data_IF_415759082892
#
_entry.id   IF_415759082892
#
_cell.length_a   1.000
_cell.length_b   1.000
_cell.length_c   1.000
_cell.angle_alpha   90.00
_cell.angle_beta   90.00
_cell.angle_gamma   90.00
#
_symmetry.space_group_name_H-M   'P 1'
#
loop_
_entity.id
_entity.type
_entity.pdbx_description
1 polymer ?
#
# COMPACT_ATOMS: atom_id res chain seq x y z
N UNK A 1 14.64 -8.96 12.41
CA UNK A 1 15.80 -8.30 11.58
C UNK A 1 15.67 -6.47 11.55
N UNK A 2 14.93 -5.73 12.29
CA UNK A 2 14.59 -4.55 12.65
C UNK A 2 15.00 -3.49 13.95
N UNK A 3 15.31 -4.51 14.85
CA UNK A 3 15.64 -3.74 16.15
C UNK A 3 17.25 -3.16 15.81
N UNK A 4 18.36 -3.51 14.81
CA UNK A 4 19.58 -2.96 14.81
C UNK A 4 19.26 -1.47 13.77
N UNK A 5 18.15 -1.64 12.95
CA UNK A 5 18.12 -0.67 12.27
C UNK A 5 16.88 0.74 12.86
N UNK A 6 16.47 0.39 13.81
CA UNK A 6 16.22 1.61 15.08
C UNK A 6 16.73 2.40 15.70
N UNK A 7 17.62 1.59 16.06
CA UNK A 7 18.55 1.71 17.36
C UNK A 7 19.72 2.88 16.55
N UNK A 8 20.23 2.45 15.33
CA UNK A 8 21.02 3.14 14.38
C UNK A 8 20.25 4.73 13.78
N UNK A 9 18.64 4.17 13.55
CA UNK A 9 18.28 5.33 12.96
C UNK A 9 17.92 6.59 14.60
N UNK A 10 18.10 6.13 15.72
CA UNK A 10 17.68 6.63 16.78
C UNK A 10 18.99 7.35 17.65
N UNK A 11 20.05 6.70 17.02
CA UNK A 11 21.58 7.39 17.07
C UNK A 11 21.46 8.72 16.13
N UNK A 12 21.15 8.33 14.94
CA UNK A 12 20.84 9.45 14.00
C UNK A 12 20.35 10.77 14.10
N UNK A 13 19.11 10.24 15.24
CA UNK A 13 18.44 11.38 15.09
C UNK A 13 18.82 12.01 16.57
N UNK A 14 19.12 11.62 17.62
CA UNK A 14 20.02 12.28 18.55
C UNK A 14 21.33 12.99 18.73
N UNK A 15 22.19 12.34 17.54
CA UNK A 15 23.28 13.04 17.45
C UNK A 15 23.59 13.27 15.75
N UNK A 16 23.15 14.72 15.40
CA UNK A 16 23.69 14.86 14.59
C UNK A 16 25.75 15.13 13.83
N UNK A 17 25.96 14.69 14.20
CA UNK A 17 27.85 14.38 14.43
C UNK A 17 27.78 12.85 14.18
N UNK A 18 26.58 12.12 14.83
CA UNK A 18 27.32 10.64 14.03
C UNK A 18 26.61 10.53 12.57
N UNK A 19 25.99 11.11 12.17
CA UNK A 19 25.92 11.71 10.76
C UNK A 19 27.80 11.65 9.85
N UNK A 20 28.91 11.98 10.02
CA UNK A 20 30.31 11.65 9.98
C UNK A 20 30.13 10.08 9.39
N UNK A 21 30.69 9.68 8.77
CA UNK A 21 31.25 8.29 7.80
C UNK A 21 30.04 7.29 7.73
N UNK A 22 28.63 8.26 7.68
CA UNK A 22 27.53 7.56 7.23
C UNK A 22 27.58 6.29 6.16
N UNK A 23 28.17 6.42 5.26
CA UNK A 23 28.59 4.97 4.55
C UNK A 23 29.29 4.10 4.88
N UNK A 24 30.23 4.22 5.83
CA UNK A 24 30.65 3.04 6.69
C UNK A 24 30.04 2.88 8.22
N UNK A 25 29.34 3.36 8.43
CA UNK A 25 28.50 2.76 9.16
C UNK A 25 27.21 2.03 8.93
N UNK A 26 26.80 2.91 7.66
CA UNK A 26 25.91 1.82 6.86
C UNK A 26 26.11 0.88 6.49
N UNK A 27 27.62 0.37 5.84
CA UNK A 27 28.64 -0.73 5.48
C UNK A 27 28.33 -1.98 6.30
N UNK A 28 28.93 -1.19 7.91
CA UNK A 28 28.68 -2.16 8.93
C UNK A 28 27.14 -2.76 9.39
N UNK A 29 26.45 -2.47 9.22
CA UNK A 29 25.12 -2.67 9.33
C UNK A 29 24.91 -3.92 8.63
N UNK A 30 24.11 -4.86 9.16
CA UNK A 30 23.69 -6.28 8.90
C UNK A 30 21.92 -6.12 7.94
N UNK A 31 21.73 -5.57 7.20
CA UNK A 31 21.05 -4.89 6.42
C UNK A 31 20.79 -5.68 5.04
N UNK A 32 19.79 -5.75 4.16
CA UNK A 32 19.71 -6.12 3.19
C UNK A 32 20.26 -5.09 1.99
N UNK A 33 20.25 -5.15 1.22
CA UNK A 33 21.36 -4.10 -0.24
C UNK A 33 19.58 -3.30 -0.38
N UNK A 34 18.57 -3.44 -0.57
CA UNK A 34 17.67 -2.17 -0.48
C UNK A 34 17.64 -1.35 0.35
N UNK A 35 17.28 -1.64 1.97
CA UNK A 35 17.44 -0.90 3.06
C UNK A 35 18.58 -0.19 3.22
N UNK A 36 20.00 -0.65 2.97
CA UNK A 36 21.40 -0.16 2.90
C UNK A 36 21.39 1.04 1.63
N UNK A 37 20.53 0.69 0.40
CA UNK A 37 20.56 1.91 -0.91
C UNK A 37 20.07 2.86 -0.23
N UNK A 38 18.77 2.62 0.42
CA UNK A 38 17.59 3.40 1.11
C UNK A 38 18.56 4.74 2.21
N UNK A 39 18.97 3.90 3.43
CA UNK A 39 20.01 4.82 4.18
C UNK A 39 21.02 5.64 3.43
N UNK A 40 21.59 5.15 2.39
CA UNK A 40 22.71 5.75 1.77
C UNK A 40 21.90 6.97 0.88
N UNK A 41 20.71 6.91 0.14
CA UNK A 41 20.15 7.54 -0.57
C UNK A 41 19.39 8.46 0.42
N UNK A 42 18.89 8.49 1.77
CA UNK A 42 18.20 9.27 2.43
C UNK A 42 16.62 9.12 2.01
N UNK A 43 16.21 7.96 1.83
CA UNK A 43 14.93 7.82 1.20
C UNK A 43 14.12 7.69 1.98
N UNK A 44 13.24 8.40 2.46
CA UNK A 44 12.39 8.11 3.83
C UNK A 44 11.45 7.17 3.26
N UNK A 45 10.69 6.99 2.19
CA UNK A 45 9.93 6.26 1.28
C UNK A 45 10.21 4.66 1.16
N UNK A 46 10.89 4.62 0.56
CA UNK A 46 12.16 3.37 0.74
C UNK A 46 12.23 2.54 1.95
N UNK A 47 12.60 3.38 2.87
CA UNK A 47 12.83 2.85 4.69
C UNK A 47 11.57 2.58 4.90
N UNK A 48 10.69 3.46 4.90
CA UNK A 48 9.22 3.20 5.68
C UNK A 48 8.85 1.86 5.07
N UNK A 49 8.94 1.99 3.65
CA UNK A 49 8.19 0.08 2.88
C UNK A 49 9.30 -0.80 3.31
N UNK A 50 10.50 -0.79 3.57
CA UNK A 50 11.36 -1.48 4.67
C UNK A 50 10.95 -2.15 5.72
N UNK A 51 10.57 -1.10 6.46
CA UNK A 51 9.82 -1.62 7.83
C UNK A 51 8.54 -1.83 7.90
N UNK A 52 7.84 -2.36 6.82
CA UNK A 52 6.75 -2.71 6.07
C UNK A 52 5.74 -1.79 6.12
N UNK A 53 6.29 -0.37 6.36
CA UNK A 53 4.90 0.51 6.58
C UNK A 53 3.96 0.40 5.07
N UNK A 54 2.91 0.05 4.91
CA UNK A 54 1.41 0.59 4.30
C UNK A 54 1.50 1.99 3.62
N UNK A 55 1.16 2.63 2.62
CA UNK A 55 0.30 3.69 2.27
C UNK A 55 -0.82 4.04 3.18
N UNK A 56 -1.08 5.31 3.33
CA UNK A 56 -2.12 5.32 4.39
C UNK A 56 -3.09 5.22 3.40
N UNK A 57 -4.32 4.41 4.11
CA UNK A 57 -5.59 4.16 3.19
C UNK A 57 -6.57 5.38 3.29
N UNK A 58 -7.29 5.95 2.70
CA UNK A 58 -8.38 6.50 2.49
C UNK A 58 -9.35 6.42 2.25
N UNK A 59 -9.95 6.26 3.32
CA UNK A 59 -11.62 5.57 3.47
C UNK A 59 -12.30 6.83 3.37
N UNK A 60 -12.81 7.39 2.02
CA UNK A 60 -14.25 7.99 1.98
C UNK A 60 -15.32 8.03 2.30
N UNK A 61 -15.85 8.38 3.01
CA UNK A 61 -17.27 7.96 3.78
C UNK A 61 -18.26 9.03 3.25
N UNK A 62 -19.22 8.90 2.63
CA UNK A 62 -20.04 9.52 2.24
C UNK A 62 -21.53 9.57 2.70
N UNK A 63 -22.07 10.60 3.03
CA UNK A 63 -23.25 11.11 3.92
C UNK A 63 -23.90 10.33 3.08
N UNK A 64 -25.16 9.80 3.16
CA UNK A 64 -26.23 9.57 2.73
C UNK A 64 -26.88 10.79 1.43
N UNK A 65 -26.98 12.33 2.00
CA UNK A 65 -26.82 13.44 1.48
C UNK A 65 -26.10 13.99 0.41
N UNK A 66 -24.57 13.24 0.39
CA UNK A 66 -23.58 13.12 -0.64
C UNK A 66 -23.29 11.94 -1.97
N UNK A 67 -24.50 10.99 -1.88
CA UNK A 67 -24.65 10.04 -2.66
C UNK A 67 -24.21 10.60 -3.70
N UNK A 68 -22.86 10.32 -4.58
CA UNK A 68 -23.04 10.27 -5.91
C UNK A 68 -24.13 9.75 -7.00
N UNK A 69 -24.76 10.87 -7.38
CA UNK A 69 -25.97 10.69 -8.72
C UNK A 69 -25.49 9.91 -9.61
N UNK A 70 -26.40 9.02 -10.28
CA UNK A 70 -25.91 7.86 -11.38
C UNK A 70 -25.98 9.18 -12.60
N UNK A 71 -24.50 9.03 -12.88
CA UNK A 71 -24.18 9.68 -14.55
C UNK A 71 -25.12 8.90 -15.05
N UNK A 72 -26.24 9.90 -15.99
CA UNK A 72 -26.76 9.01 -16.81
C UNK A 72 -25.63 8.64 -18.28
N UNK A 73 -25.46 7.71 -17.74
CA UNK A 73 -24.74 7.15 -19.36
C UNK A 73 -25.26 7.46 -20.74
N UNK A 74 -24.64 7.81 -21.26
CA UNK A 74 -25.27 8.59 -23.13
C UNK A 74 -25.58 7.17 -23.56
N UNK A 75 -26.63 7.14 -24.18
CA UNK A 75 -27.56 6.18 -24.50
C UNK A 75 -26.27 5.35 -25.76
N UNK A 76 -26.21 4.15 -25.81
CA UNK A 76 -25.45 3.50 -26.52
C UNK A 76 -26.11 3.18 -27.78
N UNK A 77 -25.78 3.28 -28.81
CA UNK A 77 -26.06 3.04 -29.95
C UNK A 77 -25.37 1.18 -29.69
N UNK A 78 -27.04 0.36 -29.56
CA UNK A 78 -26.71 -0.69 -29.54
C UNK A 78 -27.75 -1.03 -30.78
N UNK A 79 -26.63 -2.07 -31.38
CA UNK A 79 -27.12 -2.80 -32.85
C UNK A 79 -27.34 -4.69 -32.41
N UNK A 80 -28.17 -5.02 -31.92
CA UNK A 80 -28.50 -6.09 -32.20
C UNK A 80 -28.10 -7.33 -31.29
N UNK A 81 -29.14 -7.72 -30.26
CA UNK A 81 -30.04 -8.80 -29.87
C UNK A 81 -30.62 -9.96 -30.79
N UNK A 82 -31.05 -11.11 -30.57
CA UNK A 82 -30.73 -12.11 -29.55
C UNK A 82 -30.35 -13.19 -30.18
N UNK A 83 -30.26 -14.38 -30.57
CA UNK A 83 -30.65 -15.05 -28.99
C UNK A 83 -29.77 -16.45 -28.46
N UNK A 84 -30.32 -16.28 -26.87
CA UNK A 84 -30.57 -17.27 -26.15
C UNK A 84 -29.57 -18.73 -25.59
N UNK A 85 -29.60 -18.75 -24.27
CA UNK A 85 -29.30 -19.88 -23.22
C UNK A 85 -28.12 -19.85 -22.66
N UNK A 86 -27.45 -20.25 -21.64
CA UNK A 86 -28.42 -20.86 -20.38
C UNK A 86 -28.14 -19.73 -19.06
N UNK A 87 -29.40 -20.38 -18.08
CA UNK A 87 -29.53 -19.84 -16.52
C UNK A 87 -28.51 -20.43 -15.64
N UNK A 88 -27.31 -20.16 -15.55
CA UNK A 88 -27.13 -21.14 -14.63
C UNK A 88 -27.39 -20.43 -13.05
N UNK A 89 -28.76 -20.89 -12.63
CA UNK A 89 -29.44 -20.70 -11.19
C UNK A 89 -28.21 -21.58 -10.20
N UNK A 90 -27.38 -20.76 -9.36
CA UNK A 90 -26.96 -21.81 -8.31
C UNK A 90 -28.11 -22.06 -7.46
N UNK A 91 -28.49 -23.06 -7.19
CA UNK A 91 -29.79 -23.74 -5.98
C UNK A 91 -29.06 -23.42 -4.88
N UNK A 92 -30.06 -23.13 -4.29
CA UNK A 92 -30.14 -22.85 -2.54
C UNK A 92 -29.33 -23.17 -1.42
N UNK A 93 -28.64 -22.35 -0.62
CA UNK A 93 -28.17 -23.09 0.32
C UNK A 93 -29.40 -23.00 1.84
N UNK A 94 -29.38 -23.86 1.48
CA UNK A 94 -31.04 -23.83 2.83
C UNK A 94 -30.15 -24.05 3.90
N UNK A 95 -30.59 -23.43 5.25
CA UNK A 95 -30.34 -23.54 6.38
C UNK A 95 -30.85 -24.95 7.07
N UNK A 96 -29.11 -25.58 7.66
CA UNK A 96 -29.50 -26.79 8.31
C UNK A 96 -30.13 -26.61 9.41
N UNK A 97 -31.07 -27.24 9.62
CA UNK A 97 -31.81 -27.47 11.43
C UNK A 97 -31.20 -28.00 12.49
#
# INVERSE_FOLDING_TARGET
>A
MTAPLIAFLDTLGRDPLAAENLHARVAALDVDAPTRAALIGRDAGALARAFGTSPPLWCMVFSPEDEPKPQDDPPGDDPGDPPDRQPDERPGRDPVP
#
